data_IF_594686426641
#
_entry.id   IF_594686426641
#
_cell.length_a   1.000
_cell.length_b   1.000
_cell.length_c   1.000
_cell.angle_alpha   90.00
_cell.angle_beta   90.00
_cell.angle_gamma   90.00
#
_symmetry.space_group_name_H-M   'P 1'
#
loop_
_entity.id
_entity.type
_entity.pdbx_description
1 polymer ?
#
# COMPACT_ATOMS: atom_id res chain seq x y z
N UNK A 1 14.74 -0.68 -20.71
CA UNK A 1 13.56 0.06 -20.10
C UNK A 1 13.18 1.26 -19.44
N UNK A 2 12.67 2.38 -19.89
CA UNK A 2 12.57 3.54 -19.08
C UNK A 2 11.34 3.91 -18.17
N UNK A 3 10.52 3.26 -18.33
CA UNK A 3 9.42 3.43 -17.44
C UNK A 3 8.71 1.75 -16.88
N UNK A 4 7.84 1.77 -17.64
CA UNK A 4 7.11 0.22 -17.27
C UNK A 4 6.97 -0.48 -18.84
N UNK A 5 7.19 -1.96 -18.78
CA UNK A 5 6.88 -2.39 -19.92
C UNK A 5 6.57 -3.81 -19.36
N UNK A 6 4.96 -4.17 -20.12
CA UNK A 6 4.50 -5.14 -19.47
C UNK A 6 4.88 -6.50 -20.91
N UNK A 7 5.04 -6.17 -22.01
CA UNK A 7 5.65 -7.01 -22.67
C UNK A 7 7.08 -7.34 -22.19
N UNK A 8 8.01 -6.87 -21.87
CA UNK A 8 9.19 -7.17 -21.24
C UNK A 8 9.11 -7.82 -20.07
N UNK A 9 8.27 -7.62 -19.13
CA UNK A 9 7.95 -8.56 -17.93
C UNK A 9 7.32 -9.89 -18.47
N UNK A 10 6.67 -9.90 -19.37
CA UNK A 10 5.70 -11.44 -19.50
C UNK A 10 7.27 -12.04 -20.28
N UNK A 11 8.14 -11.37 -21.32
CA UNK A 11 9.03 -12.23 -21.54
C UNK A 11 10.18 -12.49 -20.43
N UNK A 12 10.50 -12.03 -19.48
CA UNK A 12 11.24 -12.34 -18.55
C UNK A 12 10.73 -13.77 -17.68
N UNK A 13 9.37 -13.67 -17.59
CA UNK A 13 8.86 -14.63 -16.96
C UNK A 13 8.92 -16.12 -17.41
N UNK A 14 8.47 -15.86 -18.59
CA UNK A 14 8.94 -16.79 -20.07
C UNK A 14 10.51 -17.44 -19.88
N UNK A 15 11.27 -16.68 -19.90
CA UNK A 15 12.40 -17.21 -19.88
C UNK A 15 13.13 -18.18 -18.81
N UNK A 16 12.60 -17.30 -17.31
CA UNK A 16 12.88 -17.93 -15.97
C UNK A 16 11.87 -19.14 -16.30
N UNK A 17 10.70 -19.34 -16.25
CA UNK A 17 10.32 -20.60 -16.45
C UNK A 17 10.45 -21.62 -17.41
N UNK A 18 11.13 -21.52 -18.88
CA UNK A 18 11.65 -22.22 -19.43
C UNK A 18 13.47 -22.72 -18.74
N UNK A 19 13.98 -21.80 -18.17
CA UNK A 19 15.24 -22.36 -17.50
C UNK A 19 15.25 -23.14 -16.39
N UNK A 20 14.12 -22.35 -15.52
CA UNK A 20 13.81 -23.50 -14.30
C UNK A 20 12.85 -24.77 -14.57
N UNK A 21 12.14 -24.83 -15.67
CA UNK A 21 11.28 -25.84 -15.65
C UNK A 21 10.31 -26.76 -14.56
N UNK A 22 9.52 -25.51 -14.25
CA UNK A 22 8.95 -24.92 -12.33
C UNK A 22 7.91 -24.72 -12.80
N UNK A 23 6.92 -24.61 -12.24
CA UNK A 23 5.29 -23.54 -11.90
C UNK A 23 5.90 -22.20 -11.17
N UNK A 24 4.82 -21.45 -11.74
CA UNK A 24 5.71 -19.89 -11.33
C UNK A 24 4.90 -20.13 -9.46
N UNK A 25 3.86 -21.08 -9.38
CA UNK A 25 3.73 -21.21 -7.95
C UNK A 25 4.93 -21.85 -6.91
N UNK A 26 5.79 -22.70 -7.45
CA UNK A 26 6.97 -23.84 -7.10
C UNK A 26 8.23 -23.03 -6.71
N UNK A 27 8.06 -21.47 -7.69
CA UNK A 27 9.37 -20.54 -7.92
C UNK A 27 9.08 -19.67 -6.84
N UNK A 28 7.55 -19.15 -7.07
CA UNK A 28 7.57 -17.98 -5.88
C UNK A 28 7.76 -18.82 -4.52
N UNK A 29 6.81 -19.89 -4.02
CA UNK A 29 7.21 -20.61 -3.17
C UNK A 29 8.99 -20.80 -2.65
N UNK A 30 9.17 -21.13 -3.18
CA UNK A 30 11.02 -21.51 -2.94
C UNK A 30 11.54 -19.51 -2.77
N UNK A 31 11.13 -18.60 -3.51
CA UNK A 31 11.45 -17.35 -3.38
C UNK A 31 10.93 -16.87 -1.75
N UNK A 32 9.79 -17.02 -1.64
CA UNK A 32 9.63 -16.65 -0.21
C UNK A 32 10.27 -17.27 0.99
N UNK A 33 10.37 -18.54 0.61
CA UNK A 33 10.86 -19.43 1.98
C UNK A 33 12.14 -19.23 2.03
N UNK A 34 13.26 -18.71 1.04
CA UNK A 34 14.31 -17.88 1.17
C UNK A 34 14.61 -16.47 1.27
N UNK A 35 13.39 -15.68 1.04
CA UNK A 35 13.37 -14.11 1.68
C UNK A 35 12.18 -13.69 1.89
N UNK A 36 11.71 -14.81 2.64
CA UNK A 36 10.43 -13.94 3.06
C UNK A 36 9.12 -13.23 2.17
N UNK A 37 8.16 -13.13 3.12
CA UNK A 37 6.97 -12.63 1.63
C UNK A 37 6.59 -11.25 2.59
N UNK A 38 6.39 -10.69 1.26
CA UNK A 38 5.18 -9.05 1.22
C UNK A 38 4.15 -9.70 0.68
N UNK A 39 3.34 -9.54 1.73
CA UNK A 39 1.91 -9.36 1.35
C UNK A 39 1.54 -7.94 1.66
N UNK A 40 0.99 -7.65 -0.04
CA UNK A 40 -0.04 -6.40 -0.26
C UNK A 40 -0.94 -6.50 -0.85
N UNK A 41 -1.32 -4.95 -0.62
CA UNK A 41 -2.70 -5.23 -1.30
C UNK A 41 -3.43 -3.78 -1.35
N UNK A 42 -4.03 -3.34 -2.37
CA UNK A 42 -4.49 -2.04 -2.74
C UNK A 42 -5.97 -2.37 -2.70
N UNK A 43 -6.51 -0.71 -1.55
CA UNK A 43 -7.75 -1.02 -1.27
C UNK A 43 -8.56 0.32 -2.19
N UNK A 44 -9.50 0.33 -3.04
CA UNK A 44 -9.67 1.45 -4.15
C UNK A 44 -11.02 2.00 -3.42
N UNK A 45 -11.34 3.05 -2.83
CA UNK A 45 -12.55 3.79 -2.80
C UNK A 45 -13.38 5.03 -3.71
N UNK A 46 -14.03 4.52 -4.42
CA UNK A 46 -14.10 5.37 -5.80
C UNK A 46 -14.93 6.02 -5.79
N UNK A 47 -15.48 6.98 -6.76
CA UNK A 47 -16.41 7.91 -6.88
C UNK A 47 -16.72 8.92 -5.56
N UNK A 48 -15.63 9.46 -4.52
CA UNK A 48 -15.74 9.99 -3.33
C UNK A 48 -16.03 11.65 -3.33
N UNK A 49 -16.95 12.26 -3.31
CA UNK A 49 -17.35 13.95 -3.14
C UNK A 49 -15.71 14.54 -2.66
N UNK A 50 -15.33 14.75 -3.41
CA UNK A 50 -14.08 16.07 -3.75
C UNK A 50 -13.73 16.64 -2.21
N UNK A 51 -14.29 17.01 -2.28
CA UNK A 51 -14.47 17.80 -0.48
C UNK A 51 -14.26 16.66 0.59
N UNK A 52 -14.68 15.89 -0.05
CA UNK A 52 -14.85 14.94 1.76
C UNK A 52 -13.46 13.91 1.77
N UNK A 53 -13.14 13.66 0.41
CA UNK A 53 -11.56 13.29 0.56
C UNK A 53 -10.62 14.27 0.82
N UNK A 54 -10.75 15.56 0.54
CA UNK A 54 -9.91 16.85 0.82
C UNK A 54 -9.78 16.92 2.15
N UNK A 55 -10.78 16.93 2.72
CA UNK A 55 -11.12 16.96 4.19
C UNK A 55 -10.47 15.93 5.17
N UNK A 56 -10.34 14.64 4.55
CA UNK A 56 -10.06 13.49 5.32
C UNK A 56 -8.65 13.53 5.06
N UNK A 57 -7.64 13.62 3.96
CA UNK A 57 -6.72 14.00 3.72
C UNK A 57 -6.19 14.95 4.16
N UNK A 58 -6.76 16.26 4.59
CA UNK A 58 -6.01 16.81 5.19
C UNK A 58 -5.83 16.97 6.80
N UNK A 59 -6.94 16.48 7.54
CA UNK A 59 -7.21 15.89 8.97
C UNK A 59 -6.16 14.87 9.15
N UNK A 60 -5.99 13.68 7.79
CA UNK A 60 -4.60 12.83 8.12
C UNK A 60 -3.81 13.48 8.36
N UNK A 61 -3.22 14.53 7.59
CA UNK A 61 -1.76 15.17 7.16
C UNK A 61 -2.11 16.16 8.79
N UNK A 62 -2.93 16.94 9.15
CA UNK A 62 -2.70 17.26 10.78
C UNK A 62 -2.49 16.67 11.72
N UNK A 63 -2.52 15.29 11.59
CA UNK A 63 -2.58 13.91 12.59
C UNK A 63 -1.13 13.48 12.65
N UNK A 64 -0.09 13.58 11.88
CA UNK A 64 1.06 12.26 11.77
C UNK A 64 1.90 13.28 12.51
N UNK A 65 2.50 14.16 12.70
CA UNK A 65 2.84 14.46 14.31
C UNK A 65 2.72 13.71 15.23
N UNK A 66 1.33 13.31 15.78
CA UNK A 66 0.95 12.83 16.97
C UNK A 66 0.93 10.74 16.81
N UNK A 67 1.24 11.16 15.50
CA UNK A 67 1.01 9.26 15.39
C UNK A 67 2.13 8.44 15.80
N UNK A 68 3.29 9.19 15.51
CA UNK A 68 5.05 8.20 15.90
C UNK A 68 5.07 7.77 17.27
N UNK A 69 5.50 6.84 17.09
CA UNK A 69 5.44 6.53 18.98
C UNK A 69 3.93 5.31 19.48
N UNK A 70 2.68 5.65 18.71
CA UNK A 70 1.67 5.08 19.21
C UNK A 70 1.57 3.64 18.66
N UNK A 71 0.38 2.84 19.32
CA UNK A 71 0.36 1.72 18.71
C UNK A 71 -0.96 1.76 18.01
N UNK A 72 -1.17 0.83 16.60
CA UNK A 72 -2.19 0.59 16.24
C UNK A 72 -2.28 -1.31 15.80
N UNK A 73 -3.23 -1.77 16.14
CA UNK A 73 -3.64 -2.75 16.45
C UNK A 73 -2.50 -3.87 16.81
N UNK A 74 -1.94 -3.52 17.69
CA UNK A 74 -0.60 -4.16 18.37
C UNK A 74 0.56 -3.48 17.72
N UNK A 75 0.63 -2.88 16.49
CA UNK A 75 1.83 -2.09 15.44
C UNK A 75 2.48 -1.46 16.14
N UNK A 76 3.49 -0.52 16.49
CA UNK A 76 4.01 0.57 16.94
C UNK A 76 4.30 1.15 15.82
N UNK A 77 3.87 2.53 15.42
CA UNK A 77 3.91 3.32 14.28
C UNK A 77 5.36 4.21 14.43
N UNK A 78 6.43 3.33 13.68
CA UNK A 78 7.84 4.27 13.45
C UNK A 78 7.96 5.58 13.07
N UNK A 79 7.57 5.70 11.86
CA UNK A 79 7.73 7.09 11.21
C UNK A 79 6.00 7.25 10.66
N UNK A 80 5.76 8.94 10.32
CA UNK A 80 4.13 8.82 9.63
C UNK A 80 4.77 10.32 8.71
N UNK A 81 4.94 10.18 7.86
CA UNK A 81 5.10 11.18 6.94
C UNK A 81 3.87 12.17 5.42
N UNK A 82 3.84 13.36 5.10
CA UNK A 82 3.61 13.15 3.29
C UNK A 82 4.48 13.48 2.51
N UNK A 83 4.49 12.29 1.77
CA UNK A 83 5.79 11.93 0.63
C UNK A 83 5.90 12.87 -0.03
N UNK A 84 6.90 13.51 -0.22
CA UNK A 84 7.38 14.20 -1.36
C UNK A 84 9.06 13.22 -1.93
N UNK A 85 8.77 13.64 -3.69
CA UNK A 85 9.48 13.29 -4.27
C UNK A 85 10.84 14.28 -4.79
N UNK A 86 11.96 14.49 -4.54
CA UNK A 86 12.98 15.27 -5.62
C UNK A 86 13.46 14.45 -6.49
N UNK A 87 13.47 14.97 -7.59
CA UNK A 87 14.00 14.12 -8.50
C UNK A 87 15.67 14.85 -8.44
N UNK A 88 16.74 13.56 -8.47
CA UNK A 88 17.91 13.56 -8.51
C UNK A 88 18.86 14.11 -9.42
N UNK A 89 18.13 13.87 -10.78
CA UNK A 89 18.22 14.44 -12.32
C UNK A 89 18.30 16.19 -12.09
N UNK A 90 17.14 16.55 -12.09
CA UNK A 90 16.65 18.13 -12.09
C UNK A 90 16.40 18.75 -10.98
N UNK A 91 16.25 18.41 -10.04
CA UNK A 91 16.02 18.81 -8.35
C UNK A 91 14.45 19.24 -8.02
N UNK A 92 13.78 19.00 -9.40
CA UNK A 92 12.60 18.96 -9.42
C UNK A 92 12.22 18.17 -7.62
N UNK A 93 10.45 18.89 -7.43
CA UNK A 93 10.11 18.33 -6.50
C UNK A 93 8.97 18.19 -6.62
N UNK A 94 8.00 16.79 -6.40
CA UNK A 94 6.34 16.71 -6.30
C UNK A 94 6.35 16.39 -4.96
N UNK A 95 5.35 17.45 -4.52
CA UNK A 95 4.94 17.13 -2.87
C UNK A 95 3.46 16.82 -2.87
N UNK A 96 3.36 16.41 -1.98
CA UNK A 96 2.06 15.73 -1.35
C UNK A 96 1.46 14.52 -1.87
N UNK A 97 2.57 13.90 -2.46
CA UNK A 97 2.61 12.12 -2.99
C UNK A 97 1.75 10.76 -2.67
N UNK A 98 1.56 11.68 -1.35
CA UNK A 98 0.58 10.41 -0.48
C UNK A 98 0.88 10.66 0.87
N UNK A 99 0.11 10.34 1.70
CA UNK A 99 0.53 9.91 3.13
C UNK A 99 1.16 8.95 3.55
N UNK A 100 2.28 8.86 4.16
CA UNK A 100 2.81 7.06 4.44
C UNK A 100 2.51 6.89 6.07
N UNK A 101 2.49 5.65 6.74
CA UNK A 101 2.54 5.35 8.05
C UNK A 101 3.46 4.09 7.93
N UNK A 102 4.39 4.33 8.63
CA UNK A 102 5.62 3.06 8.65
C UNK A 102 5.35 2.27 10.15
N UNK A 103 5.44 1.06 10.12
CA UNK A 103 5.58 0.24 11.59
C UNK A 103 6.81 -0.30 11.95
N UNK A 104 6.98 -0.32 13.27
CA UNK A 104 8.17 -1.00 13.60
C UNK A 104 8.57 -2.55 13.33
N UNK A 105 7.70 -3.36 12.67
CA UNK A 105 7.83 -4.80 11.95
C UNK A 105 7.75 -4.66 10.54
N UNK A 106 8.00 -3.35 9.92
CA UNK A 106 8.45 -3.13 8.49
C UNK A 106 6.95 -3.02 7.83
N UNK A 107 5.83 -3.36 8.81
CA UNK A 107 4.39 -3.28 7.84
C UNK A 107 4.17 -1.28 7.49
N UNK A 108 3.51 -1.34 6.18
CA UNK A 108 3.21 0.22 6.22
C UNK A 108 1.72 0.19 5.42
N UNK A 109 0.87 1.42 5.89
CA UNK A 109 0.28 1.93 5.05
C UNK A 109 0.47 3.16 4.13
N UNK A 110 0.03 2.91 2.66
CA UNK A 110 0.33 4.53 1.79
C UNK A 110 -1.17 5.01 1.54
N UNK A 111 -1.55 5.85 2.08
CA UNK A 111 -3.07 6.32 1.03
C UNK A 111 -2.73 7.80 0.33
N UNK A 112 -3.48 7.41 -1.11
CA UNK A 112 -3.24 8.13 -1.85
C UNK A 112 -4.49 8.53 -2.31
N UNK A 113 -4.92 10.07 -2.87
CA UNK A 113 -5.94 10.64 -3.46
C UNK A 113 -5.64 10.88 -4.74
N UNK A 114 -6.28 10.20 -5.52
CA UNK A 114 -6.52 10.47 -7.22
C UNK A 114 -7.92 10.86 -7.69
N UNK A 115 -7.46 11.60 -8.79
CA UNK A 115 -8.42 12.58 -9.97
C UNK A 115 -8.94 13.81 -8.55
N UNK A 116 -9.11 14.48 -10.24
CA UNK A 116 -9.89 15.64 -9.86
C UNK A 116 -11.15 15.87 -11.21
N UNK A 117 -11.87 14.74 -11.73
CA UNK A 117 -12.43 14.55 -12.45
C UNK A 117 -14.26 15.00 -12.27
N UNK A 118 -14.79 14.76 -13.06
CA UNK A 118 -16.21 15.11 -13.29
C UNK A 118 -17.04 13.67 -12.21
N UNK A 119 -16.36 13.01 -11.94
CA UNK A 119 -16.81 11.94 -11.27
C UNK A 119 -16.33 11.56 -9.78
N UNK A 120 -15.68 12.51 -9.06
CA UNK A 120 -15.13 12.15 -7.86
C UNK A 120 -13.92 11.73 -7.77
N UNK A 121 -13.45 12.11 -6.38
CA UNK A 121 -12.16 11.43 -6.76
C UNK A 121 -12.13 9.91 -5.62
N UNK A 122 -10.67 9.69 -5.82
CA UNK A 122 -10.56 8.25 -5.60
C UNK A 122 -9.52 7.93 -4.73
N UNK A 123 -9.89 7.70 -3.95
CA UNK A 123 -8.82 6.88 -2.46
C UNK A 123 -8.23 5.77 -2.54
N UNK A 124 -7.05 5.26 -2.29
CA UNK A 124 -6.21 4.51 -2.45
C UNK A 124 -5.63 3.83 -1.74
N UNK A 125 -5.93 2.72 -0.76
CA UNK A 125 -4.79 2.86 0.41
C UNK A 125 -4.06 1.71 -0.05
N UNK A 126 -3.07 1.72 -0.18
CA UNK A 126 -1.58 0.50 -0.13
C UNK A 126 -1.67 0.12 1.12
N UNK A 127 -1.54 -1.36 1.02
CA UNK A 127 -1.01 -2.12 2.41
C UNK A 127 -0.13 -2.71 2.40
N UNK A 128 0.93 -3.30 3.41
CA UNK A 128 2.06 -3.85 2.74
C UNK A 128 2.38 -4.42 4.50
N UNK A 129 2.73 -6.06 4.51
CA UNK A 129 3.21 -6.80 5.49
C UNK A 129 4.35 -7.46 5.00
N UNK A 130 5.70 -7.20 5.55
CA UNK A 130 6.81 -8.85 5.57
C UNK A 130 6.66 -9.45 6.81
N UNK A 131 6.77 -10.92 6.13
CA UNK A 131 6.90 -11.81 6.98
C UNK A 131 8.45 -12.54 6.67
N UNK A 132 9.02 -13.02 7.74
CA UNK A 132 10.41 -13.14 7.14
C UNK A 132 10.45 -14.60 6.94
N UNK A 133 9.02 -15.38 7.41
CA UNK A 133 9.14 -17.07 6.99
C UNK A 133 9.66 -17.96 8.34
N UNK A 134 9.60 -19.37 7.95
CA UNK A 134 9.28 -20.15 7.52
C UNK A 134 7.81 -20.17 7.53
N UNK A 135 7.16 -19.40 8.65
CA UNK A 135 5.47 -19.97 8.63
C UNK A 135 4.80 -18.88 8.26
N UNK A 136 3.58 -19.14 8.40
CA UNK A 136 3.04 -17.84 7.20
C UNK A 136 2.83 -17.55 6.08
N UNK A 137 3.78 -18.25 5.37
CA UNK A 137 4.00 -17.65 3.82
C UNK A 137 3.21 -17.66 2.56
N UNK A 138 1.98 -18.81 3.08
CA UNK A 138 1.15 -19.26 2.26
C UNK A 138 -0.46 -18.84 2.55
N UNK A 139 -0.41 -17.79 3.16
CA UNK A 139 -1.64 -17.77 4.08
C UNK A 139 -2.23 -16.61 2.72
N UNK A 140 -3.82 -16.37 2.69
CA UNK A 140 -4.23 -15.38 2.12
C UNK A 140 -3.72 -14.08 2.53
N UNK A 141 -3.57 -12.95 1.14
CA UNK A 141 -3.24 -11.77 1.43
C UNK A 141 -4.20 -11.43 2.41
N UNK A 142 -5.42 -11.16 2.27
CA UNK A 142 -6.43 -10.19 3.29
C UNK A 142 -6.75 -10.86 4.51
N UNK A 143 -5.99 -11.98 4.32
CA UNK A 143 -5.96 -12.65 6.09
C UNK A 143 -4.61 -12.22 6.85
N UNK A 144 -3.84 -12.21 5.94
CA UNK A 144 -2.00 -11.90 6.60
C UNK A 144 -2.17 -10.40 6.51
N UNK A 145 -2.96 -9.31 5.72
CA UNK A 145 -3.31 -7.86 6.11
C UNK A 145 -3.91 -7.94 7.30
N UNK A 146 -5.17 -8.79 7.25
CA UNK A 146 -5.96 -7.89 8.50
C UNK A 146 -5.58 -7.05 9.19
N UNK A 147 -4.42 -7.10 10.38
CA UNK A 147 -3.99 -6.33 11.31
C UNK A 147 -4.01 -4.75 10.76
N UNK A 148 -3.14 -4.90 9.60
CA UNK A 148 -2.80 -3.62 8.60
C UNK A 148 -3.98 -2.97 8.18
N UNK A 149 -5.30 -3.46 7.79
CA UNK A 149 -6.21 -3.05 7.10
C UNK A 149 -6.91 -2.44 8.19
N UNK A 150 -7.39 -3.31 9.56
CA UNK A 150 -7.84 -2.28 10.66
C UNK A 150 -7.64 -1.59 11.45
N UNK A 151 -6.02 -1.22 11.10
CA UNK A 151 -5.04 -0.48 11.68
C UNK A 151 -5.46 1.07 10.60
N UNK A 152 -5.73 0.74 9.53
CA UNK A 152 -5.21 1.38 8.03
C UNK A 152 -6.80 2.71 8.30
N UNK A 153 -7.96 1.96 8.41
CA UNK A 153 -9.48 1.98 8.86
C UNK A 153 -9.51 3.33 10.10
N UNK A 154 -8.80 2.36 11.64
CA UNK A 154 -8.69 3.38 12.57
C UNK A 154 -8.05 4.70 12.43
N UNK A 155 -6.81 4.89 11.70
CA UNK A 155 -6.07 6.01 11.88
C UNK A 155 -6.84 6.41 10.51
N UNK A 156 -6.79 6.75 9.30
CA UNK A 156 -7.89 7.08 8.46
C UNK A 156 -8.65 7.57 8.45
N UNK A 157 -9.67 7.18 9.04
CA UNK A 157 -11.24 7.21 9.62
C UNK A 157 -12.11 7.22 8.18
N UNK A 158 -11.99 6.85 7.16
CA UNK A 158 -12.29 6.66 6.10
C UNK A 158 -14.09 6.64 5.83
N UNK A 159 -14.51 5.72 6.51
CA UNK A 159 -15.83 5.54 6.96
C UNK A 159 -16.67 6.90 7.60
N UNK A 160 -15.90 7.58 8.89
CA UNK A 160 -16.55 8.49 8.94
C UNK A 160 -16.22 9.64 8.16
N UNK A 161 -15.76 9.97 7.31
CA UNK A 161 -15.32 10.75 6.59
C UNK A 161 -16.23 11.06 4.98
N UNK A 162 -15.99 9.76 4.85
CA UNK A 162 -16.73 9.87 3.40
C UNK A 162 -18.08 8.80 3.26
N UNK A 163 -18.52 7.73 4.44
CA UNK A 163 -19.13 7.30 4.74
C UNK A 163 -19.24 5.77 4.14
N UNK A 164 -18.12 5.61 3.27
CA UNK A 164 -17.86 3.82 2.66
C UNK A 164 -17.32 3.33 3.19
N UNK A 165 -17.90 1.95 4.00
CA UNK A 165 -17.84 0.99 5.00
C UNK A 165 -16.82 0.22 4.63
N UNK A 166 -16.65 0.16 3.11
CA UNK A 166 -16.00 -0.99 2.41
C UNK A 166 -15.05 -0.61 1.30
N UNK A 167 -13.95 -1.20 0.33
CA UNK A 167 -13.83 -0.46 -0.50
C UNK A 167 -14.38 -1.02 -2.31
N UNK A 168 -14.35 -0.32 -3.08
CA UNK A 168 -15.05 -0.62 -4.10
C UNK A 168 -14.22 -2.06 -5.06
N UNK A 169 -12.92 -1.73 -4.87
CA UNK A 169 -11.93 -2.56 -5.76
C UNK A 169 -10.83 -2.90 -4.66
N UNK A 170 -10.46 -4.24 -4.74
CA UNK A 170 -9.60 -5.11 -3.89
C UNK A 170 -8.80 -5.83 -5.16
N UNK A 171 -7.51 -5.31 -5.04
CA UNK A 171 -6.63 -6.00 -5.81
C UNK A 171 -4.81 -6.17 -5.08
#
# INVERSE_FOLDING_TARGET
>A
VREKDGLWAVLLWLNILAVRGQSVADILAEHWARFGRNYYSRHDFEAIETVKADAMMAALRASLPALVGRQAEGMTISAADDFAYTDPVDGSVSRNQGVRILFADGSRIVLRQSGTGTEGATLRLYLERYVAGPEGLDHDAQLALAPVIRAAHLLTRIAAHTGRQAPDVIT
#
